data_IF_192772743109
#
_entry.id   IF_192772743109
#
_cell.length_a   1.000
_cell.length_b   1.000
_cell.length_c   1.000
_cell.angle_alpha   90.00
_cell.angle_beta   90.00
_cell.angle_gamma   90.00
#
_symmetry.space_group_name_H-M   'P 1'
#
loop_
_entity.id
_entity.type
_entity.pdbx_description
1 polymer ?
#
# COMPACT_ATOMS: atom_id res chain seq x y z
N UNK A 1 -25.96 1.92 -14.09
CA UNK A 1 -24.81 1.29 -13.69
C UNK A 1 -23.92 1.83 -14.32
N UNK A 2 -22.94 2.37 -13.41
CA UNK A 2 -21.38 2.33 -13.27
C UNK A 2 -20.81 0.80 -13.56
N UNK A 3 -20.65 0.60 -14.50
CA UNK A 3 -20.01 -1.17 -14.15
C UNK A 3 -18.37 -0.25 -13.94
N UNK A 4 -17.62 -0.31 -12.69
CA UNK A 4 -16.24 -0.74 -12.55
C UNK A 4 -15.62 -1.73 -13.43
N UNK A 5 -15.93 -1.44 -14.62
CA UNK A 5 -15.17 -2.76 -15.09
C UNK A 5 -13.96 -2.79 -14.70
N UNK A 6 -13.37 -3.76 -13.91
CA UNK A 6 -12.05 -4.04 -13.81
C UNK A 6 -11.66 -2.65 -12.60
N UNK A 7 -11.91 -2.63 -11.01
CA UNK A 7 -10.93 -2.23 -10.00
C UNK A 7 -10.24 -3.84 -9.74
N UNK A 8 -9.12 -4.00 -10.58
CA UNK A 8 -7.73 -5.22 -10.69
C UNK A 8 -7.54 -5.52 -9.19
N UNK A 9 -7.54 -4.52 -8.25
CA UNK A 9 -6.52 -4.29 -6.63
C UNK A 9 -6.93 -3.51 -6.35
N UNK A 10 -7.37 -3.28 -4.65
CA UNK A 10 -7.12 -2.68 -3.54
C UNK A 10 -6.60 -3.00 -2.47
N UNK A 11 -5.30 -2.10 -2.45
CA UNK A 11 -4.25 -2.14 -1.16
C UNK A 11 -4.40 -1.69 -0.28
N UNK A 12 -4.36 -2.11 1.49
CA UNK A 12 -4.28 -1.08 2.30
C UNK A 12 -2.78 -0.95 2.72
N UNK A 13 -2.05 0.03 3.04
CA UNK A 13 -0.65 0.20 3.69
C UNK A 13 -0.73 0.69 4.43
N UNK A 14 -0.56 0.10 5.77
CA UNK A 14 -0.01 0.51 6.87
C UNK A 14 0.80 1.36 7.47
N UNK A 15 1.62 2.48 7.44
CA UNK A 15 2.63 2.53 8.11
C UNK A 15 2.28 3.18 9.55
N UNK A 16 3.65 2.36 10.01
CA UNK A 16 3.74 2.85 11.82
C UNK A 16 5.04 3.34 11.43
N UNK A 17 4.41 4.90 12.41
CA UNK A 17 6.01 5.34 12.78
C UNK A 17 6.11 6.04 14.15
N UNK A 18 7.43 5.56 14.25
CA UNK A 18 7.66 5.73 16.40
C UNK A 18 8.59 7.10 16.35
N UNK A 19 7.97 8.44 17.14
CA UNK A 19 8.42 9.25 17.23
C UNK A 19 8.61 9.85 18.62
N UNK A 20 8.97 9.89 19.48
CA UNK A 20 9.31 10.48 21.16
C UNK A 20 8.36 9.26 21.80
N UNK A 21 9.02 8.24 21.70
CA UNK A 21 7.90 7.22 22.38
C UNK A 21 6.41 6.91 22.01
N UNK A 22 6.15 7.55 20.59
CA UNK A 22 4.86 8.07 20.26
C UNK A 22 4.50 7.20 19.01
N UNK A 23 3.84 5.75 19.14
CA UNK A 23 3.67 5.19 18.02
C UNK A 23 2.33 6.00 17.12
N UNK A 24 2.83 6.14 15.94
CA UNK A 24 1.40 6.86 15.33
C UNK A 24 1.23 5.81 13.98
N UNK A 25 -0.12 5.29 13.49
CA UNK A 25 -0.08 4.72 12.77
C UNK A 25 -1.14 5.06 11.93
N UNK A 26 -0.76 5.62 10.30
CA UNK A 26 -1.59 6.00 9.05
C UNK A 26 -1.73 4.98 8.02
N UNK A 27 -2.88 4.85 7.91
CA UNK A 27 -3.40 3.96 6.92
C UNK A 27 -3.61 4.69 5.61
N UNK A 28 -3.29 4.53 4.66
CA UNK A 28 -3.76 4.69 2.93
C UNK A 28 -4.17 3.56 2.71
N UNK A 29 -5.18 3.83 1.25
CA UNK A 29 -5.79 3.09 0.56
C UNK A 29 -5.22 3.65 -1.22
N UNK A 30 -4.96 2.50 -1.65
CA UNK A 30 -4.37 2.64 -2.95
C UNK A 30 -5.35 1.70 -3.47
N UNK A 31 -5.80 2.14 -4.91
CA UNK A 31 -6.88 1.70 -5.98
C UNK A 31 -6.24 1.37 -7.05
N UNK A 32 -5.77 0.36 -7.71
CA UNK A 32 -4.69 0.30 -8.52
C UNK A 32 -5.28 -0.91 -9.85
N UNK A 33 -5.14 -0.26 -10.99
CA UNK A 33 -5.25 -1.06 -12.44
C UNK A 33 -3.96 -2.52 -12.16
N UNK A 34 -3.29 -2.64 -10.98
CA UNK A 34 -2.66 -3.89 -11.26
C UNK A 34 -3.35 -5.20 -10.23
N UNK A 35 -2.65 -6.58 -11.05
CA UNK A 35 -3.30 -7.72 -10.35
C UNK A 35 -3.12 -8.07 -9.23
N UNK A 36 -4.25 -8.15 -8.08
CA UNK A 36 -3.86 -8.79 -6.89
C UNK A 36 -3.40 -9.63 -6.65
N UNK A 37 -2.95 -10.59 -7.65
CA UNK A 37 -2.26 -12.04 -7.47
C UNK A 37 -0.52 -12.18 -7.51
N UNK A 38 -0.20 -10.80 -7.76
CA UNK A 38 1.07 -10.73 -7.80
C UNK A 38 1.49 -9.40 -7.03
N UNK A 39 1.52 -9.42 -5.69
CA UNK A 39 1.66 -8.97 -4.63
C UNK A 39 3.31 -7.89 -4.83
N UNK A 40 4.13 -8.73 -5.59
CA UNK A 40 5.51 -8.03 -5.10
C UNK A 40 5.45 -7.02 -6.34
N UNK A 41 5.13 -7.30 -7.44
CA UNK A 41 4.55 -6.09 -8.97
C UNK A 41 3.77 -4.66 -7.76
N UNK A 42 2.76 -5.10 -7.34
CA UNK A 42 1.83 -4.31 -6.66
C UNK A 42 2.17 -3.50 -5.41
N UNK A 43 3.34 -4.07 -4.79
CA UNK A 43 4.60 -3.50 -3.54
C UNK A 43 4.94 -2.48 -4.17
N UNK A 44 5.72 -3.03 -4.98
CA UNK A 44 6.53 -1.97 -5.70
C UNK A 44 5.48 -1.24 -7.07
N UNK A 45 4.38 -0.79 -7.62
CA UNK A 45 3.68 -0.10 -7.68
C UNK A 45 3.45 1.08 -6.29
N UNK A 46 3.07 0.51 -5.13
CA UNK A 46 2.63 1.42 -4.44
C UNK A 46 4.35 1.81 -3.83
N UNK A 47 5.01 1.51 -3.87
CA UNK A 47 6.72 2.27 -3.07
C UNK A 47 6.46 3.56 -4.25
N UNK A 48 6.90 3.08 -5.50
CA UNK A 48 7.08 4.22 -6.69
C UNK A 48 5.99 5.01 -6.81
N UNK A 49 4.92 4.85 -6.14
CA UNK A 49 3.81 5.84 -6.27
C UNK A 49 3.95 6.59 -4.97
N UNK A 50 4.32 6.24 -4.06
CA UNK A 50 5.14 7.04 -2.42
C UNK A 50 6.05 7.26 -2.52
N UNK A 51 6.92 7.12 -3.59
CA UNK A 51 8.27 7.83 -3.72
C UNK A 51 9.25 7.66 -2.73
N UNK A 52 9.04 6.77 -1.37
CA UNK A 52 10.03 6.61 -0.43
C UNK A 52 10.26 5.47 -0.16
N UNK A 53 11.68 5.14 -0.11
CA UNK A 53 12.62 4.25 0.20
C UNK A 53 12.51 3.94 1.82
N UNK A 54 11.42 3.82 2.28
CA UNK A 54 11.75 3.45 3.88
C UNK A 54 10.76 1.99 3.51
N UNK A 55 11.92 0.93 4.35
CA UNK A 55 11.86 -0.26 4.74
C UNK A 55 10.47 -0.65 5.76
N UNK A 56 9.53 -0.71 4.92
CA UNK A 56 8.25 -1.23 5.17
C UNK A 56 9.14 -2.96 6.12
N UNK A 57 8.60 -3.02 7.50
CA UNK A 57 9.37 -3.74 7.85
C UNK A 57 7.46 -4.78 8.26
N UNK A 58 7.37 -6.07 7.11
CA UNK A 58 6.41 -6.51 7.28
C UNK A 58 6.96 -7.45 8.33
N UNK A 59 6.48 -7.61 9.80
CA UNK A 59 6.43 -8.52 10.57
C UNK A 59 6.31 -9.92 10.23
N UNK A 60 7.51 -10.58 10.71
CA UNK A 60 7.42 -11.76 11.10
C UNK A 60 6.23 -12.78 10.99
#
# INVERSE_FOLDING_TARGET
>A
RHDWKSLPSMIAVTAKREIDNKVTEEIRYFISSLDANDPERLERGVRAAWGYREQFALGS
#
